data_IF_999607993068
#
_entry.id   IF_999607993068
#
_cell.length_a   1.000
_cell.length_b   1.000
_cell.length_c   1.000
_cell.angle_alpha   90.00
_cell.angle_beta   90.00
_cell.angle_gamma   90.00
#
_symmetry.space_group_name_H-M   'P 1'
#
loop_
_entity.id
_entity.type
_entity.pdbx_description
1 polymer ?
#
# COMPACT_ATOMS: atom_id res chain seq x y z
N UNK A 1 -9.59 -3.28 -8.62
CA UNK A 1 -11.32 -2.19 -7.55
C UNK A 1 -11.55 -3.27 -6.65
N UNK A 2 -12.72 -3.96 -6.59
CA UNK A 2 -13.52 -4.50 -5.87
C UNK A 2 -12.96 -5.52 -4.44
N UNK A 3 -11.70 -6.58 -5.20
CA UNK A 3 -10.99 -7.17 -4.16
C UNK A 3 -9.62 -6.61 -3.08
N UNK A 4 -9.40 -5.19 -3.71
CA UNK A 4 -8.78 -4.35 -3.41
C UNK A 4 -9.29 -3.89 -1.93
N UNK A 5 -10.46 -3.04 -2.35
CA UNK A 5 -11.54 -2.62 -1.40
C UNK A 5 -11.71 -3.88 0.12
N UNK A 6 -12.28 -5.27 -0.16
CA UNK A 6 -12.21 -5.72 0.07
C UNK A 6 -10.93 -6.47 1.62
N UNK A 7 -10.01 -6.44 0.50
CA UNK A 7 -8.09 -6.03 1.60
C UNK A 7 -8.33 -5.20 2.67
N UNK A 8 -8.82 -4.20 1.88
CA UNK A 8 -8.34 -2.84 2.78
C UNK A 8 -9.35 -2.81 4.20
N UNK A 9 -10.41 -3.04 3.75
CA UNK A 9 -11.78 -3.10 4.95
C UNK A 9 -11.30 -4.63 5.83
N UNK A 10 -10.91 -5.82 5.57
CA UNK A 10 -10.14 -6.92 6.29
C UNK A 10 -8.84 -6.45 7.23
N UNK A 11 -7.96 -5.69 6.26
CA UNK A 11 -6.83 -5.14 7.32
C UNK A 11 -7.22 -4.02 8.29
N UNK A 12 -8.24 -3.40 7.82
CA UNK A 12 -8.68 -2.45 8.99
C UNK A 12 -9.62 -3.31 10.35
N UNK A 13 -10.28 -4.28 9.83
CA UNK A 13 -10.91 -5.26 10.58
C UNK A 13 -10.09 -6.05 11.78
N UNK A 14 -8.55 -6.60 11.19
CA UNK A 14 -7.64 -7.30 11.80
C UNK A 14 -7.06 -6.02 13.10
N UNK A 15 -6.59 -4.65 12.07
CA UNK A 15 -6.08 -3.60 13.46
C UNK A 15 -7.59 -3.90 14.32
N UNK A 16 -8.93 -3.33 14.35
CA UNK A 16 -9.40 -3.30 15.51
C UNK A 16 -9.32 -4.46 16.61
N UNK A 17 -9.09 -6.24 15.69
CA UNK A 17 -9.53 -7.05 16.47
C UNK A 17 -8.33 -7.41 17.62
N UNK A 18 -6.87 -7.35 17.04
CA UNK A 18 -6.03 -7.49 17.64
C UNK A 18 -5.29 -6.14 18.76
N UNK A 19 -6.26 -5.22 19.32
CA UNK A 19 -5.97 -3.80 19.86
C UNK A 19 -4.86 -4.67 20.94
N UNK A 20 -5.20 -5.54 22.19
CA UNK A 20 -4.83 -6.04 22.98
C UNK A 20 -3.21 -6.25 22.81
N UNK A 21 -3.02 -7.27 21.74
CA UNK A 21 -2.28 -7.96 21.13
C UNK A 21 -0.95 -6.83 20.92
N UNK A 22 -1.52 -5.74 20.38
CA UNK A 22 -0.65 -4.44 19.58
C UNK A 22 -0.34 -4.59 17.66
N UNK A 23 -0.75 -5.73 17.74
CA UNK A 23 -0.44 -5.85 16.37
C UNK A 23 -0.51 -4.85 15.72
N UNK A 24 0.53 -4.71 14.62
CA UNK A 24 0.18 -3.74 13.44
C UNK A 24 -0.42 -3.98 12.01
N UNK A 25 -1.11 -4.07 11.56
CA UNK A 25 -1.78 -3.75 10.59
C UNK A 25 -2.32 -2.70 9.51
N UNK A 26 -1.76 -2.74 8.46
CA UNK A 26 -2.40 -1.12 7.43
C UNK A 26 -1.98 -1.92 6.33
N UNK A 27 -2.79 -1.73 5.40
CA UNK A 27 -2.84 -1.72 3.44
C UNK A 27 -1.76 -0.76 2.62
N UNK A 28 -0.77 -1.17 2.38
CA UNK A 28 0.22 -0.50 1.56
C UNK A 28 -0.09 0.02 -0.25
N UNK A 29 -0.15 0.70 -0.26
CA UNK A 29 -0.52 1.07 -2.18
C UNK A 29 1.38 0.90 -2.39
N UNK A 30 1.62 0.38 -3.50
CA UNK A 30 3.00 0.16 -3.71
C UNK A 30 3.28 1.13 -5.04
N UNK A 31 2.61 1.87 -5.55
CA UNK A 31 2.54 2.87 -6.65
C UNK A 31 1.83 1.83 -7.72
N UNK A 32 2.41 2.80 -8.68
CA UNK A 32 1.98 2.18 -10.24
C UNK A 32 3.34 2.09 -10.87
N UNK A 33 4.05 0.55 -10.37
CA UNK A 33 5.27 0.29 -10.66
C UNK A 33 5.20 -0.54 -11.77
N UNK A 34 6.79 -0.81 -12.06
CA UNK A 34 7.01 -1.32 -13.78
C UNK A 34 7.07 -2.44 -13.07
N UNK A 35 6.14 -3.42 -13.15
CA UNK A 35 6.13 -4.62 -13.24
C UNK A 35 5.42 -5.58 -14.58
N UNK A 36 5.74 -6.87 -14.62
CA UNK A 36 4.81 -7.65 -15.64
C UNK A 36 3.04 -7.11 -15.42
N UNK A 37 2.81 -6.88 -13.85
CA UNK A 37 1.06 -5.69 -14.19
C UNK A 37 0.69 -5.06 -14.37
N UNK A 38 2.00 -3.88 -13.74
CA UNK A 38 1.62 -2.54 -14.21
C UNK A 38 2.22 -2.05 -15.79
N UNK A 39 3.30 -2.41 -15.97
CA UNK A 39 3.79 -1.81 -17.65
C UNK A 39 2.62 -2.32 -18.56
N UNK A 40 2.01 -3.63 -18.68
CA UNK A 40 0.85 -4.05 -20.02
C UNK A 40 -0.36 -2.79 -19.59
N UNK A 41 -0.64 -2.28 -17.83
CA UNK A 41 -1.88 -1.35 -18.07
C UNK A 41 -1.31 -0.15 -18.52
N UNK A 42 -0.14 0.41 -18.20
CA UNK A 42 0.79 1.59 -18.41
C UNK A 42 0.67 2.04 -20.04
N UNK A 43 1.16 0.64 -20.95
CA UNK A 43 0.37 0.54 -22.58
C UNK A 43 -0.86 0.84 -22.66
N UNK A 44 -1.68 0.07 -22.25
CA UNK A 44 -2.98 0.45 -22.75
C UNK A 44 -3.41 1.73 -22.46
N UNK A 45 -3.13 2.36 -20.99
CA UNK A 45 -3.45 3.72 -20.82
C UNK A 45 -2.58 5.07 -21.88
N UNK A 46 -1.77 4.21 -22.85
CA UNK A 46 -1.12 5.61 -23.29
C UNK A 46 0.30 5.55 -22.82
N UNK A 47 0.42 4.83 -22.03
CA UNK A 47 2.10 5.49 -21.11
C UNK A 47 3.57 4.35 -22.08
N UNK A 48 4.39 4.91 -21.87
CA UNK A 48 5.23 3.94 -22.40
C UNK A 48 5.37 2.62 -20.99
N UNK A 49 5.79 3.11 -19.84
CA UNK A 49 5.53 2.28 -18.77
C UNK A 49 5.13 2.96 -17.46
N UNK A 50 4.93 2.27 -16.49
CA UNK A 50 4.43 2.61 -15.25
C UNK A 50 5.36 3.78 -14.83
N UNK A 51 4.84 4.49 -13.92
CA UNK A 51 5.94 5.69 -13.56
C UNK A 51 6.75 5.91 -12.39
N UNK A 52 6.58 4.81 -11.71
CA UNK A 52 7.28 3.88 -10.36
C UNK A 52 8.12 2.38 -10.77
N UNK A 53 9.72 3.14 -10.55
CA UNK A 53 10.46 1.67 -10.65
C UNK A 53 10.31 0.71 -9.41
N UNK A 54 10.72 -0.24 -9.65
CA UNK A 54 10.31 -1.25 -8.63
C UNK A 54 11.10 -1.19 -7.12
N UNK A 55 12.36 -0.59 -7.15
CA UNK A 55 13.81 -0.17 -6.84
C UNK A 55 12.98 1.15 -5.93
N UNK A 56 12.19 2.25 -6.27
CA UNK A 56 11.92 3.30 -5.49
C UNK A 56 10.87 2.66 -4.40
N UNK A 57 9.56 1.74 -5.55
CA UNK A 57 8.35 1.16 -4.73
C UNK A 57 9.12 0.24 -3.07
N UNK A 58 9.71 -0.18 -3.70
CA UNK A 58 10.48 -1.08 -2.29
C UNK A 58 10.89 -0.36 -1.53
N UNK A 59 11.82 0.51 -1.61
CA UNK A 59 12.79 1.49 -0.50
C UNK A 59 11.59 2.61 -0.03
N UNK A 60 10.69 3.13 -1.04
CA UNK A 60 9.15 3.38 0.22
C UNK A 60 8.89 3.07 0.84
N UNK A 61 7.95 1.82 0.81
CA UNK A 61 7.33 0.43 1.21
C UNK A 61 7.79 0.57 2.62
N UNK A 62 9.69 0.02 1.95
CA UNK A 62 10.60 -0.29 3.91
C UNK A 62 10.66 0.91 4.48
N UNK A 63 10.69 1.95 4.09
CA UNK A 63 10.53 3.12 5.10
C UNK A 63 8.76 3.63 5.80
N UNK A 64 8.20 3.40 5.28
CA UNK A 64 6.89 2.93 6.06
C UNK A 64 6.82 2.25 6.79
N UNK A 65 7.41 1.09 6.66
CA UNK A 65 7.09 -0.55 7.30
C UNK A 65 8.04 -0.02 8.35
N UNK A 66 9.06 0.11 8.64
CA UNK A 66 10.18 0.94 9.54
C UNK A 66 9.94 1.54 10.58
N UNK A 67 8.94 2.78 9.85
CA UNK A 67 8.40 4.14 10.87
C UNK A 67 7.06 3.36 11.51
N UNK A 68 6.48 2.46 11.04
CA UNK A 68 4.96 1.84 11.33
C UNK A 68 5.08 1.81 13.32
N UNK A 69 4.03 2.66 13.47
CA UNK A 69 3.27 2.55 14.52
C UNK A 69 1.99 2.23 14.81
N UNK A 70 1.40 1.21 15.91
CA UNK A 70 0.43 1.08 16.23
C UNK A 70 -0.88 2.25 15.93
N UNK A 71 -0.33 3.96 16.76
CA UNK A 71 -1.64 4.80 16.71
C UNK A 71 -0.72 5.75 15.22
N UNK A 72 -0.14 5.76 14.98
CA UNK A 72 0.04 6.74 13.70
C UNK A 72 0.08 6.35 11.97
N UNK A 73 0.10 4.51 12.07
CA UNK A 73 0.19 4.17 11.00
C UNK A 73 -1.25 2.78 10.80
N UNK A 74 -1.30 1.84 11.91
CA UNK A 74 -2.40 1.16 11.55
C UNK A 74 -3.28 1.30 11.40
N UNK A 75 -4.18 0.42 10.56
CA UNK A 75 -5.91 0.85 10.29
C UNK A 75 -6.09 2.02 9.23
N UNK A 76 -4.91 2.76 8.77
CA UNK A 76 -4.88 3.46 8.03
C UNK A 76 -4.79 3.10 6.66
N UNK A 77 -4.62 3.61 5.63
CA UNK A 77 -4.37 3.58 4.36
C UNK A 77 -2.99 4.89 4.09
N UNK A 78 -1.79 3.39 3.01
CA UNK A 78 -0.81 4.33 3.01
C UNK A 78 0.00 3.79 1.73
N UNK A 79 0.37 5.19 0.77
CA UNK A 79 1.45 5.05 -0.07
C UNK A 79 2.57 4.71 -0.07
N UNK A 80 3.27 4.50 -0.88
CA UNK A 80 4.67 4.16 -0.93
C UNK A 80 5.90 4.93 -0.29
N UNK A 81 5.15 6.02 -1.08
CA UNK A 81 5.54 7.57 -0.73
C UNK A 81 5.27 8.30 0.59
N UNK A 82 5.01 7.03 1.13
CA UNK A 82 4.47 7.80 2.84
C UNK A 82 3.45 8.59 3.03
N UNK A 83 2.42 8.87 1.72
CA UNK A 83 1.23 10.02 2.28
C UNK A 83 -0.03 8.73 2.79
N UNK A 84 -0.47 9.16 3.28
CA UNK A 84 -1.71 8.57 3.94
C UNK A 84 -2.83 8.54 2.99
N UNK A 85 -3.87 7.92 1.70
CA UNK A 85 -4.55 7.69 1.34
C UNK A 85 -5.87 7.58 1.96
N UNK A 86 -7.11 8.00 1.03
CA UNK A 86 -8.69 8.20 1.88
C UNK A 86 -8.96 6.30 0.88
N UNK A 87 -9.79 5.90 2.08
CA UNK A 87 -10.41 4.42 1.41
C UNK A 87 -11.58 4.53 0.21
#
# INVERSE_FOLDING_TARGET
>A
GASKAAVNYVTKKIHQEHKKDGLIAFPLHPGFVQTDLGNPFAKSVGMDQAPVTIEDSIKGQLKVIDGATREKTSGRFWSFDGKELVW
#
